data_IF_685650855897
#
_entry.id   IF_685650855897
#
_cell.length_a   1.000
_cell.length_b   1.000
_cell.length_c   1.000
_cell.angle_alpha   90.00
_cell.angle_beta   90.00
_cell.angle_gamma   90.00
#
_symmetry.space_group_name_H-M   'P 1'
#
loop_
_entity.id
_entity.type
_entity.pdbx_description
1 polymer ?
#
# COMPACT_ATOMS: atom_id res chain seq x y z
N UNK A 1 70.00 -26.30 31.14
CA UNK A 1 69.76 -25.06 30.06
C UNK A 1 68.24 -25.48 29.44
N UNK A 2 67.51 -24.64 30.30
CA UNK A 2 66.05 -24.59 29.34
C UNK A 2 65.93 -23.74 28.06
N UNK A 3 64.77 -24.20 28.01
CA UNK A 3 64.02 -23.41 26.55
C UNK A 3 63.26 -22.69 26.72
N UNK A 4 63.00 -21.42 26.68
CA UNK A 4 62.22 -20.53 27.43
C UNK A 4 61.32 -20.02 25.93
N UNK A 5 60.27 -20.81 25.54
CA UNK A 5 60.20 -20.38 23.91
C UNK A 5 58.07 -20.94 24.15
N UNK A 6 57.39 -21.31 25.25
CA UNK A 6 56.10 -21.73 25.20
C UNK A 6 55.17 -20.58 25.57
N UNK A 7 55.38 -19.47 26.25
CA UNK A 7 54.49 -18.32 26.20
C UNK A 7 54.29 -17.43 25.69
N UNK A 8 54.71 -16.81 24.70
CA UNK A 8 55.15 -15.60 23.83
C UNK A 8 53.90 -15.75 22.55
N UNK A 9 53.77 -17.04 22.22
CA UNK A 9 52.51 -16.64 21.38
C UNK A 9 51.26 -17.71 21.89
N UNK A 10 50.97 -17.21 23.32
CA UNK A 10 49.35 -17.56 23.78
C UNK A 10 49.14 -16.02 24.20
N UNK A 11 50.37 -15.51 24.29
CA UNK A 11 50.32 -13.74 24.47
C UNK A 11 49.39 -13.24 22.96
N UNK A 12 50.09 -13.15 22.37
CA UNK A 12 49.37 -12.94 20.83
C UNK A 12 48.08 -13.05 20.45
N UNK A 13 47.85 -13.96 21.01
CA UNK A 13 45.97 -14.87 20.62
C UNK A 13 45.01 -13.66 21.72
N UNK A 14 45.88 -13.74 22.90
CA UNK A 14 44.76 -13.09 23.97
C UNK A 14 45.18 -11.50 23.94
N UNK A 15 45.97 -11.29 23.28
CA UNK A 15 46.29 -9.58 23.25
C UNK A 15 45.16 -8.79 21.78
N UNK A 16 45.61 -9.93 20.66
CA UNK A 16 44.50 -9.89 19.66
C UNK A 16 42.57 -9.81 19.87
N UNK A 17 42.21 -11.18 21.14
CA UNK A 17 40.84 -10.78 21.63
C UNK A 17 40.44 -10.18 22.36
N UNK A 18 41.50 -9.16 22.81
CA UNK A 18 41.38 -8.58 24.09
C UNK A 18 41.16 -7.05 23.01
N UNK A 19 41.83 -6.41 22.22
CA UNK A 19 41.81 -5.79 21.12
C UNK A 19 40.20 -5.84 20.43
N UNK A 20 39.61 -7.18 19.74
CA UNK A 20 39.04 -7.20 19.42
C UNK A 20 37.44 -7.21 20.11
N UNK A 21 37.56 -7.33 21.49
CA UNK A 21 36.70 -7.17 22.49
C UNK A 21 36.44 -5.49 22.70
N UNK A 22 37.31 -4.38 22.77
CA UNK A 22 37.62 -3.53 22.72
C UNK A 22 37.08 -2.61 21.95
N UNK A 23 36.91 -3.42 20.57
CA UNK A 23 36.71 -2.62 19.44
C UNK A 23 35.30 -2.73 19.51
N UNK A 24 34.43 -3.95 19.81
CA UNK A 24 33.00 -4.58 20.10
C UNK A 24 32.33 -3.01 20.43
N UNK A 25 32.24 -2.70 21.29
CA UNK A 25 31.12 -1.11 21.52
C UNK A 25 31.46 -0.16 20.69
N UNK A 26 32.34 0.34 20.12
CA UNK A 26 32.95 1.38 18.81
C UNK A 26 32.20 0.65 17.95
N UNK A 27 32.47 -0.88 17.35
CA UNK A 27 31.42 -1.42 15.80
C UNK A 27 30.08 -1.35 16.59
N UNK A 28 29.27 -1.92 17.27
CA UNK A 28 28.01 -2.22 17.91
C UNK A 28 27.45 -0.17 18.00
N UNK A 29 28.26 0.28 18.31
CA UNK A 29 28.34 1.93 18.26
C UNK A 29 27.84 2.61 16.95
N UNK A 30 28.75 2.50 15.86
CA UNK A 30 28.65 2.61 14.67
C UNK A 30 27.24 1.53 13.77
N UNK A 31 27.02 1.14 14.49
CA UNK A 31 26.19 0.13 13.91
C UNK A 31 24.99 0.77 14.31
N UNK A 32 24.42 0.60 15.75
CA UNK A 32 23.44 1.76 16.41
C UNK A 32 23.73 3.18 15.43
N UNK A 33 24.31 3.50 15.40
CA UNK A 33 24.42 4.88 14.66
C UNK A 33 23.57 4.74 13.34
N UNK A 34 24.20 3.64 12.48
CA UNK A 34 23.77 3.38 11.27
C UNK A 34 22.13 3.12 10.94
N UNK A 35 21.89 1.98 12.10
CA UNK A 35 20.17 1.93 12.38
C UNK A 35 19.49 3.20 13.13
N UNK A 36 20.00 4.03 13.77
CA UNK A 36 19.49 5.25 14.06
C UNK A 36 19.09 6.36 12.52
N UNK A 37 19.96 6.48 12.01
CA UNK A 37 19.81 6.97 10.26
C UNK A 37 19.08 6.76 9.58
N UNK A 38 19.12 5.10 9.57
CA UNK A 38 18.08 4.33 8.35
C UNK A 38 17.16 4.27 9.16
N UNK A 39 16.41 4.63 10.73
CA UNK A 39 14.98 4.66 11.07
C UNK A 39 14.69 5.71 11.07
N UNK A 40 15.64 7.09 10.98
CA UNK A 40 15.18 8.29 10.44
C UNK A 40 14.85 8.29 9.35
N UNK A 41 15.78 7.90 8.60
CA UNK A 41 15.23 8.06 6.67
C UNK A 41 14.15 7.52 6.62
N UNK A 42 13.48 5.91 7.28
CA UNK A 42 11.74 5.77 7.33
C UNK A 42 11.07 6.29 7.79
N UNK A 43 11.33 7.03 8.43
CA UNK A 43 10.34 7.45 9.37
C UNK A 43 10.23 9.10 8.81
N UNK A 44 11.41 9.46 8.01
CA UNK A 44 10.85 10.87 7.16
C UNK A 44 10.74 10.70 5.98
N UNK A 45 10.66 9.42 5.26
CA UNK A 45 10.18 8.95 3.78
C UNK A 45 8.57 8.73 3.85
N UNK A 46 8.04 8.19 5.11
CA UNK A 46 6.51 7.93 5.54
C UNK A 46 5.99 7.98 6.93
N UNK A 47 6.02 8.79 7.37
CA UNK A 47 5.33 9.08 8.76
C UNK A 47 4.30 8.11 9.08
N UNK A 48 3.26 7.41 8.57
CA UNK A 48 2.16 6.96 8.50
C UNK A 48 2.99 5.33 9.25
N UNK A 49 4.45 5.12 9.17
CA UNK A 49 4.75 3.61 9.27
C UNK A 49 5.41 4.29 11.23
N UNK A 50 5.57 5.38 11.28
CA UNK A 50 5.83 5.23 12.98
C UNK A 50 4.87 5.05 13.59
N UNK A 51 3.54 6.07 12.94
CA UNK A 51 2.24 5.83 13.56
C UNK A 51 1.83 4.05 13.39
N UNK A 52 1.76 3.47 12.45
CA UNK A 52 1.98 2.21 12.65
C UNK A 52 2.73 1.54 13.47
N UNK A 53 3.48 1.37 13.73
CA UNK A 53 4.60 0.61 14.76
C UNK A 53 3.94 1.44 15.90
N UNK A 54 3.85 2.42 16.42
CA UNK A 54 3.30 2.76 17.47
C UNK A 54 1.81 1.95 18.08
N UNK A 55 0.80 2.10 16.97
CA UNK A 55 -0.34 1.34 17.19
C UNK A 55 -0.25 -0.27 17.10
N UNK A 56 0.63 -1.14 16.71
CA UNK A 56 1.15 -2.01 17.09
C UNK A 56 1.66 -2.52 18.26
N UNK A 57 2.25 -1.16 18.84
CA UNK A 57 2.86 -1.64 20.16
C UNK A 57 1.69 -1.03 21.03
N UNK A 58 0.67 0.00 20.91
CA UNK A 58 -0.39 -0.07 21.99
C UNK A 58 -1.17 -1.15 21.47
N UNK A 59 -1.61 -2.12 20.95
CA UNK A 59 -2.72 -2.90 20.39
C UNK A 59 -1.92 -4.45 21.33
N UNK A 60 -0.70 -4.39 21.33
CA UNK A 60 0.24 -5.65 22.10
C UNK A 60 -0.01 -5.22 23.55
N UNK A 61 0.32 -3.70 24.56
CA UNK A 61 0.53 -3.05 25.08
C UNK A 61 -1.53 -3.31 26.17
N UNK A 62 -2.39 -2.81 25.24
CA UNK A 62 -3.40 -3.07 25.82
C UNK A 62 -3.99 -4.47 25.65
N UNK A 63 -3.66 -5.72 24.63
CA UNK A 63 -4.36 -6.71 24.76
C UNK A 63 -3.37 -7.87 26.21
N UNK A 64 -2.25 -7.37 26.44
CA UNK A 64 -1.32 -7.49 27.65
C UNK A 64 -2.05 -7.13 28.62
N UNK A 65 -2.98 -5.61 28.93
CA UNK A 65 -3.55 -5.54 30.12
C UNK A 65 -4.53 -6.20 30.24
N UNK A 66 -4.88 -7.13 30.24
CA UNK A 66 -6.14 -8.01 30.07
C UNK A 66 -5.58 -9.34 30.88
N UNK A 67 -3.88 -9.37 30.25
CA UNK A 67 -3.46 -10.59 31.46
C UNK A 67 -2.45 -9.89 32.98
N UNK A 68 -2.65 -9.19 33.02
CA UNK A 68 -2.71 -8.62 34.14
C UNK A 68 -3.82 -8.34 35.01
N UNK A 69 -4.86 -8.40 34.79
CA UNK A 69 -6.17 -7.91 35.23
C UNK A 69 -6.63 -9.50 36.21
N UNK A 70 -6.24 -9.42 37.05
CA UNK A 70 -6.75 -10.66 37.99
C UNK A 70 -7.63 -11.63 37.33
N UNK A 71 -9.09 -10.72 37.16
CA UNK A 71 -10.38 -11.77 36.90
C UNK A 71 -10.11 -12.55 35.32
N UNK A 72 -9.07 -11.84 34.54
CA UNK A 72 -9.33 -12.40 33.29
C UNK A 72 -7.97 -13.15 33.27
N UNK A 73 -7.42 -13.20 34.06
CA UNK A 73 -5.78 -13.90 34.10
C UNK A 73 -6.95 -15.68 34.13
N UNK A 74 -7.35 -15.27 35.87
CA UNK A 74 -8.18 -16.56 36.08
C UNK A 74 -8.92 -17.38 35.00
N UNK A 75 -9.82 -16.60 34.01
CA UNK A 75 -10.52 -17.14 33.39
C UNK A 75 -9.50 -17.48 32.47
N UNK A 76 -8.88 -17.25 31.81
CA UNK A 76 -8.47 -17.08 30.37
C UNK A 76 -7.05 -17.90 31.02
N UNK A 77 -5.93 -17.87 32.01
CA UNK A 77 -4.84 -17.94 32.13
C UNK A 77 -3.63 -18.09 30.68
N UNK A 78 -2.98 -19.42 30.29
CA UNK A 78 -2.16 -19.27 29.34
C UNK A 78 -2.71 -19.31 27.92
N UNK A 79 -4.35 -19.31 27.80
CA UNK A 79 -4.76 -19.15 26.61
C UNK A 79 -4.50 -17.50 26.15
N UNK A 80 -4.62 -16.80 27.46
CA UNK A 80 -4.30 -15.46 26.92
C UNK A 80 -3.49 -15.25 25.81
N UNK A 81 -1.98 -15.79 25.57
CA UNK A 81 -1.03 -15.86 25.16
C UNK A 81 -1.68 -15.67 23.45
N UNK A 82 -2.63 -16.76 23.14
CA UNK A 82 -3.18 -16.49 21.53
C UNK A 82 -3.83 -15.30 21.63
N UNK A 83 -3.93 -14.45 23.01
CA UNK A 83 -4.20 -12.87 21.78
C UNK A 83 -3.45 -12.18 21.54
N UNK A 84 -2.03 -11.94 22.53
CA UNK A 84 -0.84 -11.22 21.95
C UNK A 84 -0.18 -12.16 20.30
N UNK A 85 -0.09 -13.46 19.98
CA UNK A 85 0.10 -14.11 19.13
C UNK A 85 -1.17 -13.98 18.40
N UNK A 86 -2.20 -13.18 18.71
CA UNK A 86 -2.95 -12.96 17.50
C UNK A 86 -2.47 -11.31 16.74
N UNK A 87 -2.58 -10.57 17.55
CA UNK A 87 -2.08 -8.89 17.58
C UNK A 87 -0.11 -9.24 16.39
N UNK A 88 0.32 -9.91 17.27
CA UNK A 88 1.88 -9.83 16.21
C UNK A 88 1.71 -10.48 14.69
N UNK A 89 0.46 -11.23 14.46
CA UNK A 89 0.27 -11.87 12.94
C UNK A 89 -0.89 -11.49 12.29
N UNK A 90 -2.32 -10.71 13.11
CA UNK A 90 -3.36 -10.00 12.46
C UNK A 90 -2.73 -8.50 12.17
N UNK A 91 -2.45 -7.59 12.93
CA UNK A 91 -2.04 -6.17 12.71
C UNK A 91 -0.63 -6.04 11.80
N UNK A 92 -1.88 -5.78 10.24
CA UNK A 92 -0.60 -5.06 9.35
C UNK A 92 -1.36 -3.42 9.27
N UNK A 93 -0.36 -3.28 7.88
CA UNK A 93 -0.45 -1.77 7.90
C UNK A 93 -1.23 -1.11 7.64
N UNK A 94 -2.26 -1.49 6.79
CA UNK A 94 -3.68 -1.44 6.10
C UNK A 94 -5.07 -1.85 6.88
N UNK A 95 -5.89 -1.15 7.24
CA UNK A 95 -7.23 -1.51 7.86
C UNK A 95 -7.63 -2.70 6.87
N UNK A 96 -8.04 -2.64 5.77
CA UNK A 96 -8.42 -3.86 5.29
C UNK A 96 -7.55 -4.69 5.32
N UNK A 97 -6.24 -5.01 5.43
CA UNK A 97 -5.55 -5.95 5.49
C UNK A 97 -5.69 -6.74 6.65
N UNK A 98 -5.65 -5.93 8.00
CA UNK A 98 -6.22 -6.26 8.81
C UNK A 98 -7.45 -7.01 9.37
N UNK A 99 -8.36 -6.51 9.07
CA UNK A 99 -9.98 -6.95 8.67
C UNK A 99 -9.73 -8.25 8.23
N UNK A 100 -9.04 -8.68 7.34
CA UNK A 100 -8.84 -9.33 6.33
C UNK A 100 -8.33 -11.04 6.87
N UNK A 101 -6.81 -10.12 7.44
CA UNK A 101 -6.72 -11.41 7.98
C UNK A 101 -7.13 -11.95 9.63
N UNK A 102 -7.67 -10.97 10.41
CA UNK A 102 -8.59 -10.66 11.64
C UNK A 102 -9.69 -11.81 11.32
N UNK A 103 -10.88 -11.80 10.32
CA UNK A 103 -11.62 -12.54 9.64
C UNK A 103 -11.15 -13.93 9.08
N UNK A 104 -9.96 -14.07 8.91
CA UNK A 104 -9.38 -15.41 7.59
C UNK A 104 -9.36 -16.55 9.22
N UNK A 105 -8.20 -15.04 10.21
CA UNK A 105 -7.91 -16.02 11.28
C UNK A 105 -8.85 -16.88 12.37
N UNK A 106 -10.00 -15.74 12.43
CA UNK A 106 -11.52 -16.18 13.15
C UNK A 106 -12.13 -17.37 12.25
N UNK A 107 -12.09 -17.30 11.57
CA UNK A 107 -12.95 -18.32 10.58
C UNK A 107 -11.86 -19.46 10.44
N UNK A 108 -10.73 -20.07 9.93
CA UNK A 108 -9.79 -20.95 10.07
C UNK A 108 -9.76 -21.82 11.53
N UNK A 109 -9.56 -20.56 13.06
CA UNK A 109 -9.75 -21.13 13.85
C UNK A 109 -11.21 -22.07 14.60
N UNK A 110 -12.44 -21.55 14.13
CA UNK A 110 -13.92 -21.54 14.05
C UNK A 110 -13.56 -22.99 13.78
N UNK A 111 -13.59 -22.99 12.19
CA UNK A 111 -13.85 -24.23 11.20
C UNK A 111 -12.69 -25.29 11.76
N UNK A 112 -11.37 -25.40 11.99
CA UNK A 112 -10.44 -26.57 12.95
C UNK A 112 -10.47 -26.72 14.31
N UNK A 113 -11.19 -25.88 14.67
CA UNK A 113 -11.63 -26.29 16.45
C UNK A 113 -12.78 -27.05 16.31
N UNK A 114 -13.84 -26.79 15.17
CA UNK A 114 -15.21 -27.78 15.03
C UNK A 114 -14.47 -29.22 14.59
N UNK A 115 -14.29 -29.35 13.75
CA UNK A 115 -12.98 -30.15 13.05
C UNK A 115 -12.49 -30.85 14.54
N UNK A 116 -11.39 -30.88 14.86
CA UNK A 116 -10.38 -30.84 15.86
C UNK A 116 -11.50 -31.64 17.03
N UNK A 117 -12.38 -31.08 17.36
CA UNK A 117 -13.27 -31.78 18.95
C UNK A 117 -14.23 -32.90 17.87
N UNK A 118 -14.05 -32.87 16.42
CA UNK A 118 -15.18 -34.02 15.87
C UNK A 118 -14.23 -34.77 15.71
N UNK A 119 -12.79 -34.86 15.29
CA UNK A 119 -11.74 -35.69 15.11
C UNK A 119 -11.64 -36.59 16.48
N UNK A 120 -11.53 -35.79 17.79
CA UNK A 120 -11.67 -36.48 18.70
C UNK A 120 -12.35 -36.91 19.41
N UNK A 121 -13.46 -37.12 19.19
CA UNK A 121 -15.45 -37.55 19.49
C UNK A 121 -14.64 -38.94 18.15
N UNK A 122 -14.56 -38.50 17.12
CA UNK A 122 -14.23 -40.11 16.69
C UNK A 122 -13.21 -41.46 17.17
N UNK A 123 -12.13 -40.47 17.51
CA UNK A 123 -11.63 -41.30 17.86
C UNK A 123 -11.43 -41.82 19.66
N UNK A 124 -12.13 -41.37 20.19
CA UNK A 124 -12.08 -41.99 21.55
C UNK A 124 -13.33 -43.14 21.65
N UNK A 125 -13.97 -43.00 20.46
CA UNK A 125 -15.35 -44.32 20.17
C UNK A 125 -13.85 -45.58 19.82
N UNK A 126 -12.99 -45.40 20.10
CA UNK A 126 -11.77 -46.29 19.90
C UNK A 126 -10.93 -46.88 20.56
N UNK A 127 -11.37 -46.62 22.03
CA UNK A 127 -10.52 -46.99 23.02
C UNK A 127 -9.18 -46.39 23.40
N UNK A 128 -8.82 -46.59 24.32
CA UNK A 128 -7.14 -45.91 24.66
C UNK A 128 -6.15 -46.57 23.95
N UNK A 129 -6.20 -47.79 23.33
CA UNK A 129 -5.23 -48.17 22.35
C UNK A 129 -5.39 -47.22 20.69
N UNK A 130 -6.39 -47.32 20.84
CA UNK A 130 -7.17 -46.66 19.21
C UNK A 130 -6.83 -45.27 18.88
N UNK A 131 -7.08 -44.89 20.04
CA UNK A 131 -7.45 -43.15 20.15
C UNK A 131 -6.28 -42.57 19.79
N UNK A 132 -5.01 -42.79 20.17
CA UNK A 132 -3.81 -41.64 20.25
C UNK A 132 -3.30 -42.01 18.56
N UNK A 133 -3.66 -43.36 17.40
CA UNK A 133 -3.45 -43.84 16.72
C UNK A 133 -4.47 -43.06 15.93
N UNK A 134 -5.63 -42.86 16.01
CA UNK A 134 -6.66 -41.91 15.25
C UNK A 134 -6.34 -40.06 14.95
N UNK A 135 -5.87 -39.85 16.12
CA UNK A 135 -5.79 -38.40 16.40
C UNK A 135 -4.97 -38.74 15.87
N UNK A 136 -3.63 -39.10 15.42
CA UNK A 136 -2.60 -38.75 14.39
C UNK A 136 -2.77 -39.08 13.51
N UNK A 137 -3.35 -40.31 12.61
CA UNK A 137 -3.84 -40.13 11.57
C UNK A 137 -4.89 -39.32 11.13
N UNK A 138 -5.57 -38.54 12.25
CA UNK A 138 -6.57 -37.48 11.26
C UNK A 138 -5.70 -36.15 10.98
N UNK A 139 -4.73 -36.22 12.04
CA UNK A 139 -2.89 -34.77 11.93
C UNK A 139 -2.78 -34.67 10.90
N UNK A 140 -2.18 -36.27 10.51
CA UNK A 140 -1.46 -36.61 9.26
C UNK A 140 -2.37 -35.99 7.73
N UNK A 141 -3.43 -36.76 7.74
CA UNK A 141 -4.28 -36.61 6.81
C UNK A 141 -4.94 -34.84 6.31
N UNK A 142 -5.26 -34.57 7.50
CA UNK A 142 -5.25 -32.91 7.31
C UNK A 142 -4.58 -32.04 7.17
N UNK A 143 -3.38 -32.52 8.19
CA UNK A 143 -2.42 -31.66 7.24
C UNK A 143 -1.85 -32.29 5.81
N UNK A 144 -1.68 -32.77 5.52
CA UNK A 144 -1.71 -33.65 4.26
C UNK A 144 -2.41 -32.64 3.39
N UNK A 145 -3.55 -32.62 3.20
CA UNK A 145 -4.57 -32.35 2.68
C UNK A 145 -4.84 -30.96 2.46
N UNK A 146 -4.34 -30.39 3.50
CA UNK A 146 -4.71 -28.72 3.76
C UNK A 146 -3.02 -27.88 3.57
N UNK A 147 -2.41 -29.03 3.13
CA UNK A 147 -0.49 -28.42 2.78
C UNK A 147 -0.75 -28.81 1.25
N UNK A 148 -1.37 -29.46 0.44
CA UNK A 148 -1.42 -30.10 -0.79
C UNK A 148 -1.87 -28.58 -1.25
N UNK A 149 -3.98 -28.25 -0.93
CA UNK A 149 -4.13 -27.27 -1.56
C UNK A 149 -3.42 -25.66 -1.23
N UNK A 150 -2.34 -25.45 -0.65
CA UNK A 150 -1.44 -24.47 -0.52
C UNK A 150 -0.80 -24.19 -2.09
N UNK A 151 -1.08 -25.39 -2.50
CA UNK A 151 0.04 -25.53 -3.81
C UNK A 151 -0.67 -24.68 -5.14
N UNK A 152 -2.34 -24.66 -5.00
CA UNK A 152 -3.36 -23.90 -6.02
C UNK A 152 -2.78 -22.18 -5.55
N UNK A 153 -2.35 -21.68 -6.85
CA UNK A 153 -1.65 -20.16 -7.12
C UNK A 153 -3.01 -19.31 -6.43
N UNK A 154 -4.21 -19.70 -6.86
CA UNK A 154 -5.19 -19.03 -6.52
C UNK A 154 -5.84 -18.89 -4.74
N UNK A 155 -5.50 -19.93 -4.48
CA UNK A 155 -5.63 -20.16 -2.93
C UNK A 155 -4.47 -19.44 -2.25
N UNK A 156 -3.78 -19.98 -2.57
CA UNK A 156 -2.39 -19.08 -2.22
C UNK A 156 -2.19 -17.74 -1.71
N UNK A 157 -2.63 -16.93 -2.88
CA UNK A 157 -2.64 -15.46 -2.92
C UNK A 157 -3.86 -15.13 -1.91
N UNK A 158 -4.77 -15.73 -1.74
CA UNK A 158 -6.27 -15.42 -0.71
C UNK A 158 -5.94 -16.48 0.48
N UNK A 159 -5.66 -17.62 1.00
CA UNK A 159 -5.88 -18.39 1.98
C UNK A 159 -4.89 -18.80 2.68
N UNK A 160 -3.47 -18.66 2.18
CA UNK A 160 -2.23 -19.46 2.80
C UNK A 160 -2.10 -19.30 3.84
N UNK A 161 -2.46 -18.08 4.53
CA UNK A 161 -2.42 -17.13 6.03
C UNK A 161 -3.92 -18.20 6.71
N UNK A 162 -4.86 -18.52 6.63
CA UNK A 162 -5.60 -18.60 6.89
C UNK A 162 -5.31 -20.92 6.88
N UNK A 163 -4.80 -21.11 6.08
CA UNK A 163 -4.63 -22.43 6.06
C UNK A 163 -3.39 -23.06 7.14
N UNK A 164 -2.08 -22.31 7.19
CA UNK A 164 -1.27 -22.41 8.08
C UNK A 164 -1.81 -22.20 9.81
N UNK A 165 -2.88 -21.06 10.10
CA UNK A 165 -3.63 -20.92 11.05
C UNK A 165 -4.67 -22.06 11.17
N UNK A 166 -5.24 -22.80 10.13
CA UNK A 166 -6.14 -23.58 9.81
C UNK A 166 -5.71 -24.80 10.70
N UNK A 167 -4.27 -25.80 10.22
CA UNK A 167 -3.56 -26.44 10.21
C UNK A 167 -2.68 -26.47 11.86
N UNK A 168 -2.17 -25.60 11.89
CA UNK A 168 -1.90 -24.83 13.55
C UNK A 168 -3.15 -24.98 14.73
N UNK A 169 -4.06 -24.39 14.21
CA UNK A 169 -5.47 -25.07 15.21
C UNK A 169 -5.57 -25.94 15.06
N UNK A 170 -5.80 -27.00 13.70
CA UNK A 170 -6.32 -28.19 14.49
C UNK A 170 -5.51 -29.06 14.96
N UNK A 171 -4.11 -29.48 14.36
CA UNK A 171 -3.59 -30.42 15.18
C UNK A 171 -2.88 -30.18 17.00
N UNK A 172 -2.92 -28.65 17.60
CA UNK A 172 -3.09 -28.12 18.35
C UNK A 172 -4.15 -28.62 19.43
N UNK A 173 -5.60 -28.61 18.89
CA UNK A 173 -6.73 -29.01 19.33
C UNK A 173 -6.99 -30.70 19.56
N UNK A 174 -6.81 -31.35 18.40
CA UNK A 174 -6.54 -32.86 18.15
C UNK A 174 -5.56 -33.52 19.10
N UNK A 175 -4.24 -33.04 19.13
CA UNK A 175 -3.18 -33.14 20.39
C UNK A 175 -3.34 -32.85 21.76
N UNK A 176 -3.83 -31.81 22.08
CA UNK A 176 -4.34 -31.34 23.19
C UNK A 176 -5.34 -31.69 23.83
N UNK A 177 -6.29 -32.27 23.32
CA UNK A 177 -7.75 -32.77 23.47
C UNK A 177 -7.18 -34.17 24.55
N UNK A 178 -5.94 -34.88 23.79
CA UNK A 178 -5.67 -36.47 24.12
C UNK A 178 -5.03 -36.30 25.81
N UNK A 179 -5.26 -34.84 26.38
CA UNK A 179 -4.25 -34.70 27.42
C UNK A 179 -5.60 -33.86 28.66
N UNK A 180 -6.48 -33.38 28.07
CA UNK A 180 -7.51 -32.43 28.62
C UNK A 180 -9.07 -33.16 28.31
N UNK A 181 -9.66 -33.84 29.18
CA UNK A 181 -11.09 -34.14 28.86
C UNK A 181 -12.29 -32.92 28.16
N UNK A 182 -11.88 -31.80 28.78
CA UNK A 182 -12.73 -30.48 28.55
C UNK A 182 -12.04 -29.78 27.25
N UNK A 183 -11.39 -30.74 26.10
CA UNK A 183 -11.67 -29.90 24.51
C UNK A 183 -12.15 -28.88 24.25
N UNK A 184 -13.81 -28.82 24.49
CA UNK A 184 -14.44 -27.63 24.27
C UNK A 184 -14.26 -26.82 25.11
N UNK A 185 -14.00 -26.24 26.17
CA UNK A 185 -13.29 -24.80 26.85
C UNK A 185 -12.49 -25.24 26.23
N UNK A 186 -11.20 -25.57 26.18
CA UNK A 186 -10.15 -25.28 25.30
C UNK A 186 -9.97 -24.43 24.11
N UNK A 187 -11.27 -25.31 23.49
CA UNK A 187 -11.61 -24.51 22.24
C UNK A 187 -12.02 -23.24 22.64
N UNK A 188 -13.02 -23.27 23.21
CA UNK A 188 -13.92 -21.59 23.90
C UNK A 188 -12.81 -20.90 23.99
N UNK A 189 -12.24 -21.15 25.56
CA UNK A 189 -11.49 -20.20 25.65
C UNK A 189 -10.04 -19.72 24.41
N UNK A 190 -9.67 -20.25 23.55
CA UNK A 190 -8.50 -20.12 22.77
C UNK A 190 -9.53 -19.10 21.48
N UNK A 191 -10.55 -19.61 20.94
CA UNK A 191 -11.39 -18.62 20.32
C UNK A 191 -12.10 -17.23 20.65
N UNK A 192 -12.16 -17.47 22.37
CA UNK A 192 -12.40 -16.42 22.41
C UNK A 192 -11.17 -15.11 22.68
N UNK A 193 -9.96 -15.83 22.85
CA UNK A 193 -8.79 -14.94 23.07
C UNK A 193 -8.47 -14.60 21.65
N UNK A 194 -8.60 -15.11 21.05
CA UNK A 194 -7.96 -14.73 19.57
C UNK A 194 -9.40 -14.10 18.98
N UNK A 195 -10.71 -13.88 19.10
CA UNK A 195 -11.44 -12.56 19.22
C UNK A 195 -11.47 -11.26 20.13
N UNK A 196 -10.77 -11.49 20.95
CA UNK A 196 -10.83 -10.18 21.78
C UNK A 196 -9.07 -9.39 21.09
N UNK A 197 -8.10 -10.35 20.50
CA UNK A 197 -7.19 -10.26 20.32
C UNK A 197 -7.10 -9.42 18.48
N UNK A 198 -8.10 -10.03 18.01
CA UNK A 198 -8.56 -9.58 16.83
C UNK A 198 -9.24 -8.33 16.57
N UNK A 199 -10.28 -7.85 17.60
CA UNK A 199 -10.92 -6.93 18.12
C UNK A 199 -10.43 -5.85 18.29
N UNK A 200 -9.32 -5.85 18.96
CA UNK A 200 -8.21 -5.06 19.69
C UNK A 200 -7.49 -4.24 18.26
N UNK A 201 -7.05 -5.08 17.32
CA UNK A 201 -6.58 -4.94 16.18
C UNK A 201 -7.38 -4.12 15.43
N UNK A 202 -8.40 -4.79 15.20
CA UNK A 202 -9.73 -3.74 13.88
C UNK A 202 -9.50 -2.02 14.74
N UNK A 203 -10.24 -2.12 16.20
CA UNK A 203 -10.30 -0.85 17.31
C UNK A 203 -9.11 0.23 16.89
N UNK A 204 -7.94 -0.43 17.31
CA UNK A 204 -6.96 0.59 17.22
C UNK A 204 -6.52 0.39 15.68
N UNK A 205 -6.28 -0.07 14.56
CA UNK A 205 -6.47 0.36 13.02
C UNK A 205 -7.44 1.24 13.14
N UNK A 206 -8.66 1.07 12.84
CA UNK A 206 -9.77 2.22 12.29
C UNK A 206 -9.76 3.54 13.47
N UNK A 207 -9.83 3.81 14.51
CA UNK A 207 -9.62 4.88 15.43
C UNK A 207 -8.49 5.41 15.23
N UNK A 208 -7.40 5.24 15.50
CA UNK A 208 -6.07 5.68 15.73
C UNK A 208 -5.44 5.86 14.14
N UNK A 209 -6.11 7.19 13.97
CA UNK A 209 -5.02 7.56 12.58
C UNK A 209 -5.74 6.19 11.39
N UNK A 210 -6.32 6.21 11.17
CA UNK A 210 -6.54 4.54 10.27
C UNK A 210 -5.54 5.25 8.47
N UNK A 211 -5.43 4.07 8.06
CA UNK A 211 -4.75 4.14 6.91
C UNK A 211 -5.71 2.92 6.10
N UNK A 212 -5.86 3.49 4.70
CA UNK A 212 -7.02 2.93 4.16
C UNK A 212 -6.00 1.86 2.65
N UNK A 213 -6.25 0.78 2.49
CA UNK A 213 -5.74 0.72 1.34
C UNK A 213 -6.21 0.46 0.15
N UNK A 214 -7.58 1.19 0.34
CA UNK A 214 -8.48 1.45 -1.09
C UNK A 214 -7.78 2.76 -1.48
N UNK A 215 -7.61 3.82 -0.19
CA UNK A 215 -6.57 5.13 -0.65
C UNK A 215 -5.38 5.09 -1.73
N UNK A 216 -4.91 4.14 -0.36
CA UNK A 216 -3.56 3.85 -1.52
C UNK A 216 -3.72 3.19 -2.87
N UNK A 217 -4.61 2.33 -3.32
CA UNK A 217 -4.75 2.12 -4.70
C UNK A 217 -5.13 2.88 -5.62
N UNK A 218 -6.00 3.98 -4.81
CA UNK A 218 -6.31 4.94 -5.81
C UNK A 218 -5.07 6.12 -6.43
N UNK A 219 -4.82 6.28 -4.80
CA UNK A 219 -3.71 7.23 -4.77
C UNK A 219 -2.16 6.91 -6.24
N UNK A 220 -2.29 5.71 -6.02
CA UNK A 220 -1.03 4.83 -6.96
C UNK A 220 -1.46 4.36 -8.25
N UNK A 221 -3.14 4.26 -8.42
CA UNK A 221 -3.44 4.34 -10.29
C UNK A 221 -3.30 5.20 -10.50
N UNK A 222 -3.51 6.99 -10.04
CA UNK A 222 -2.87 8.02 -10.42
C UNK A 222 -1.45 8.52 -10.50
N UNK A 223 -0.74 7.98 -9.58
CA UNK A 223 0.73 7.84 -9.72
C UNK A 223 1.30 7.45 -11.25
N UNK A 224 0.35 6.54 -11.19
CA UNK A 224 1.26 5.22 -12.40
C UNK A 224 0.67 6.13 -13.75
N UNK A 225 -0.18 7.04 -13.84
CA UNK A 225 -0.77 7.36 -15.18
C UNK A 225 0.07 8.83 -15.53
N UNK A 226 0.11 9.52 -14.46
CA UNK A 226 1.34 10.49 -14.15
C UNK A 226 2.46 10.41 -14.48
N UNK A 227 3.32 9.34 -13.86
CA UNK A 227 4.81 8.57 -14.61
C UNK A 227 4.33 8.37 -16.11
N UNK A 228 3.35 7.46 -16.49
CA UNK A 228 2.99 7.59 -17.77
C UNK A 228 2.83 8.81 -18.74
N UNK A 229 2.42 10.08 -18.41
CA UNK A 229 2.22 11.25 -18.95
C UNK A 229 4.08 12.07 -19.02
N UNK A 230 4.71 11.80 -17.97
CA UNK A 230 5.48 12.46 -17.49
C UNK A 230 6.69 11.67 -18.62
N UNK A 231 6.69 10.47 -18.54
CA UNK A 231 7.51 9.69 -19.84
C UNK A 231 7.33 10.26 -21.06
N UNK A 232 5.95 10.70 -21.74
CA UNK A 232 5.74 11.21 -23.14
C UNK A 232 6.44 12.56 -22.93
N UNK A 233 6.26 13.49 -22.20
CA UNK A 233 6.89 14.78 -22.38
C UNK A 233 8.35 14.33 -22.08
N UNK A 234 9.23 13.67 -21.43
CA UNK A 234 10.07 13.87 -21.47
C UNK A 234 10.91 13.12 -23.01
N UNK A 235 9.84 11.74 -23.42
CA UNK A 235 10.36 11.27 -24.89
C UNK A 235 10.24 12.55 -26.11
N UNK A 236 9.74 13.36 -26.04
CA UNK A 236 9.67 14.28 -26.90
C UNK A 236 10.74 15.10 -26.60
N UNK A 237 10.78 16.10 -25.87
CA UNK A 237 11.95 16.54 -25.53
C UNK A 237 13.43 16.17 -25.51
N UNK A 238 13.57 14.56 -25.39
CA UNK A 238 15.12 13.95 -25.81
C UNK A 238 15.02 13.43 -27.04
N UNK A 239 13.72 13.20 -28.06
CA UNK A 239 14.02 12.52 -29.11
C UNK A 239 13.27 13.15 -30.41
N UNK A 240 13.03 14.76 -29.66
CA UNK A 240 12.76 15.59 -30.73
C UNK A 240 13.39 16.67 -30.62
N UNK A 241 13.35 17.13 -29.68
CA UNK A 241 13.98 18.21 -29.36
C UNK A 241 15.45 18.09 -29.20
N UNK A 242 16.30 19.19 -29.81
CA UNK A 242 17.91 18.95 -29.91
C UNK A 242 18.69 19.65 -28.42
N UNK A 243 18.07 18.90 -27.15
CA UNK A 243 18.29 20.30 -26.27
C UNK A 243 19.99 19.97 -26.11
N UNK A 244 20.09 21.25 -25.12
CA UNK A 244 21.33 21.58 -25.10
C UNK A 244 22.45 21.32 -23.73
N UNK A 245 22.32 20.16 -23.33
CA UNK A 245 23.70 19.15 -22.83
C UNK A 245 23.31 19.67 -20.95
N UNK A 246 22.08 20.53 -20.78
CA UNK A 246 21.87 20.71 -19.27
C UNK A 246 21.17 20.32 -18.48
N UNK A 247 19.91 19.72 -19.15
CA UNK A 247 18.11 19.12 -18.26
C UNK A 247 18.36 17.81 -18.37
N UNK A 248 19.52 16.67 -18.86
CA UNK A 248 19.54 15.71 -19.37
C UNK A 248 19.65 14.86 -17.84
N UNK A 249 19.73 15.22 -16.58
CA UNK A 249 19.30 14.38 -15.75
C UNK A 249 17.74 13.95 -15.04
N UNK A 250 16.86 14.75 -15.04
CA UNK A 250 15.50 14.78 -15.20
C UNK A 250 14.88 14.08 -15.81
N UNK A 251 14.94 14.41 -17.14
CA UNK A 251 14.25 13.90 -18.48
C UNK A 251 14.67 11.84 -17.84
N UNK A 252 16.15 11.49 -17.90
CA UNK A 252 16.72 10.48 -18.00
C UNK A 252 15.79 9.80 -16.55
N UNK A 253 14.90 10.19 -15.57
CA UNK A 253 14.61 10.08 -14.46
C UNK A 253 13.36 9.80 -14.78
N UNK A 254 12.50 10.36 -15.55
CA UNK A 254 11.18 10.31 -16.11
C UNK A 254 11.22 9.34 -16.91
N UNK A 255 12.25 9.16 -17.90
CA UNK A 255 12.29 7.61 -18.50
C UNK A 255 12.63 6.45 -17.91
N UNK A 256 13.01 6.62 -16.53
CA UNK A 256 13.19 5.30 -15.72
C UNK A 256 11.79 5.51 -15.16
N UNK A 257 10.90 5.86 -14.40
CA UNK A 257 10.00 5.88 -13.93
C UNK A 257 8.95 4.56 -14.15
N UNK A 258 9.10 4.81 -15.40
CA UNK A 258 7.50 3.53 -15.84
C UNK A 258 7.79 1.93 -15.95
N UNK A 259 8.86 2.03 -15.13
CA UNK A 259 9.89 0.44 -14.68
C UNK A 259 8.80 -0.29 -13.39
N UNK A 260 8.68 1.10 -12.33
CA UNK A 260 7.87 0.49 -11.22
C UNK A 260 6.66 0.07 -11.81
N UNK A 261 5.80 0.42 -12.57
CA UNK A 261 4.17 0.11 -13.08
C UNK A 261 4.75 -1.05 -13.31
N UNK A 262 5.58 -1.63 -14.29
CA UNK A 262 5.87 -3.26 -15.12
C UNK A 262 5.69 -4.28 -14.20
N UNK A 263 6.16 -3.59 -12.70
CA UNK A 263 6.57 -4.73 -11.65
C UNK A 263 5.15 -5.30 -10.69
N UNK A 264 4.50 -3.71 -10.83
CA UNK A 264 2.79 -3.72 -10.03
C UNK A 264 2.01 -4.56 -9.31
N UNK A 265 1.81 -5.45 -10.60
CA UNK A 265 0.54 -6.76 -10.43
C UNK A 265 0.00 -7.08 -9.12
N UNK A 266 1.13 -7.10 -8.35
CA UNK A 266 1.11 -8.30 -6.96
C UNK A 266 0.90 -7.38 -5.86
N UNK A 267 1.32 -5.53 -5.96
CA UNK A 267 0.81 -5.06 -5.13
C UNK A 267 -0.44 -4.33 -5.27
N UNK A 268 -0.57 -4.20 -6.99
CA UNK A 268 -2.64 -4.09 -7.02
C UNK A 268 -3.46 -4.39 -6.28
N UNK A 269 -3.04 -6.36 -7.07
CA UNK A 269 -3.96 -7.08 -6.38
C UNK A 269 -4.18 -7.51 -4.87
N UNK A 270 -2.76 -7.28 -4.22
CA UNK A 270 -3.16 -7.21 -2.76
C UNK A 270 -3.79 -6.63 -2.39
N UNK A 271 -3.74 -4.67 -2.62
CA UNK A 271 -4.66 -3.82 -2.22
C UNK A 271 -6.12 -4.11 -2.38
N UNK A 272 -5.97 -3.85 -3.91
CA UNK A 272 -7.93 -4.26 -4.06
C UNK A 272 -8.62 -5.58 -3.75
N UNK A 273 -7.75 -6.57 -2.64
CA UNK A 273 -8.77 -7.40 -1.88
C UNK A 273 -8.30 -6.93 -0.06
N UNK A 274 -7.95 -6.07 0.05
CA UNK A 274 -7.28 -5.38 1.16
C UNK A 274 -8.70 -4.44 1.20
N UNK A 275 -8.91 -3.32 0.33
CA UNK A 275 -9.74 -2.29 0.25
C UNK A 275 -11.21 -3.14 -0.14
N UNK A 276 -11.68 -4.36 -0.38
CA UNK A 276 -13.01 -4.94 0.09
C UNK A 276 -13.42 -5.21 1.07
N UNK A 277 -12.75 -5.49 2.38
CA UNK A 277 -12.44 -5.52 3.60
C UNK A 277 -13.18 -4.17 4.38
N UNK A 278 -12.85 -3.51 3.49
CA UNK A 278 -13.02 -1.78 4.47
C UNK A 278 -14.17 -1.34 3.93
N UNK A 279 -14.57 -0.98 5.89
CA UNK A 279 -16.15 -0.46 5.48
C UNK A 279 -15.81 0.83 5.02
N UNK A 280 -17.22 1.81 4.65
CA UNK A 280 -16.71 3.01 3.45
C UNK A 280 -16.50 3.99 4.48
N UNK A 281 -15.42 4.72 3.52
CA UNK A 281 -14.49 5.84 4.19
C UNK A 281 -14.18 6.82 3.13
N UNK A 282 -14.10 8.15 3.19
CA UNK A 282 -13.87 9.53 2.65
C UNK A 282 -15.02 9.49 1.65
N UNK A 283 -14.47 9.55 0.59
CA UNK A 283 -15.44 9.47 -0.92
C UNK A 283 -16.23 7.87 -1.18
N UNK A 284 -14.90 6.60 -0.44
CA UNK A 284 -15.44 5.76 -0.83
C UNK A 284 -15.98 4.61 -0.77
N UNK A 285 -17.51 4.50 -0.77
CA UNK A 285 -18.58 3.95 -0.51
C UNK A 285 -18.31 2.31 -0.55
N UNK A 286 -18.79 1.63 0.54
CA UNK A 286 -18.93 0.69 0.48
C UNK A 286 -19.10 -0.41 -0.66
N UNK A 287 -18.49 -1.47 -0.60
CA UNK A 287 -18.05 -2.38 -1.81
C UNK A 287 -17.89 -1.40 -3.15
N UNK A 288 -17.12 -0.49 -3.34
CA UNK A 288 -16.28 0.23 -3.91
C UNK A 288 -15.69 -0.38 -5.33
N UNK A 289 -16.14 0.19 -6.40
CA UNK A 289 -15.59 -0.87 -8.03
C UNK A 289 -14.17 -1.00 -7.74
N UNK A 290 -13.49 -1.40 -6.74
CA UNK A 290 -12.22 -2.26 -7.14
C UNK A 290 -11.39 -2.62 -8.35
N UNK A 291 -12.54 -3.59 -9.08
CA UNK A 291 -12.07 -4.17 -10.55
C UNK A 291 -12.06 -3.34 -11.60
N UNK A 292 -12.46 -1.77 -11.19
CA UNK A 292 -12.36 -1.29 -12.40
C UNK A 292 -11.11 -0.12 -12.46
N UNK A 293 -10.37 -0.06 -11.09
CA UNK A 293 -8.98 0.29 -10.82
C UNK A 293 -8.10 -0.71 -11.14
N UNK A 294 -8.03 -1.68 -11.50
CA UNK A 294 -7.30 -3.27 -11.84
C UNK A 294 -7.65 -3.38 -13.30
N UNK A 295 -8.13 -2.93 -13.60
CA UNK A 295 -8.31 -2.73 -15.74
C UNK A 295 -7.47 -1.77 -15.63
N UNK A 296 -7.67 -0.51 -15.43
CA UNK A 296 -7.27 0.76 -15.24
C UNK A 296 -5.32 0.31 -14.79
N UNK A 297 -5.16 -0.01 -14.34
CA UNK A 297 -3.74 -0.90 -13.33
C UNK A 297 -3.19 -1.79 -14.99
N UNK A 298 -3.91 -2.59 -15.11
CA UNK A 298 -3.69 -3.15 -16.30
C UNK A 298 -3.28 -2.74 -17.65
N UNK A 299 -4.18 -1.91 -17.97
CA UNK A 299 -3.80 -1.26 -18.90
C UNK A 299 -2.58 -0.60 -19.12
N UNK A 300 -2.32 0.65 -17.69
CA UNK A 300 -1.19 1.13 -17.74
C UNK A 300 -0.10 0.81 -17.39
N UNK A 301 0.14 -0.81 -16.95
CA UNK A 301 1.27 -2.05 -16.84
C UNK A 301 1.51 -2.02 -19.03
N UNK A 302 0.31 -1.88 -19.81
CA UNK A 302 0.58 -1.90 -21.09
C UNK A 302 1.46 -1.15 -21.85
N UNK A 303 1.03 -0.07 -21.44
CA UNK A 303 1.25 1.15 -21.84
C UNK A 303 2.99 1.27 -21.22
N UNK A 304 2.90 1.27 -20.42
CA UNK A 304 4.46 0.91 -19.79
C UNK A 304 5.12 0.33 -20.74
N UNK A 305 5.13 -1.13 -21.27
CA UNK A 305 5.74 -1.83 -21.79
C UNK A 305 6.32 -1.43 -23.29
N UNK A 306 4.89 -0.74 -23.45
CA UNK A 306 5.40 0.00 -25.19
C UNK A 306 6.14 1.31 -24.78
N UNK A 307 6.48 1.84 -23.86
CA UNK A 307 7.25 2.62 -23.22
C UNK A 307 8.89 2.21 -23.37
N UNK A 308 9.20 0.81 -22.20
CA UNK A 308 10.31 0.70 -22.60
C UNK A 308 11.04 0.43 -23.89
N UNK A 309 10.07 -0.27 -25.16
CA UNK A 309 10.59 -0.31 -26.11
C UNK A 309 10.58 0.81 -26.92
N UNK A 310 10.25 1.76 -26.95
CA UNK A 310 10.06 3.62 -27.11
C UNK A 310 11.59 4.00 -26.90
N UNK A 311 11.83 3.53 -25.64
CA UNK A 311 13.27 4.48 -24.94
C UNK A 311 14.45 3.15 -25.70
N UNK A 312 14.37 1.90 -25.67
CA UNK A 312 15.49 1.30 -26.35
C UNK A 312 15.52 1.79 -27.88
N UNK A 313 14.70 2.43 -28.38
CA UNK A 313 14.94 3.11 -29.56
C UNK A 313 15.64 4.44 -29.58
N UNK A 314 15.40 5.13 -28.16
CA UNK A 314 15.79 5.92 -28.40
C UNK A 314 17.49 6.14 -28.51
N UNK A 315 18.50 4.76 -27.45
CA UNK A 315 19.63 4.98 -26.83
C UNK A 315 20.02 4.46 -28.39
N UNK A 316 19.29 3.57 -29.38
CA UNK A 316 20.00 3.14 -30.42
C UNK A 316 20.27 3.89 -31.83
N UNK A 317 20.59 5.23 -31.56
CA UNK A 317 20.35 6.60 -32.22
C UNK A 317 21.67 6.37 -33.63
N UNK A 318 20.72 6.74 -34.36
CA UNK A 318 21.47 6.42 -36.02
C UNK A 318 21.14 7.56 -37.21
N UNK A 319 21.82 8.46 -37.66
CA UNK A 319 21.25 9.74 -38.24
C UNK A 319 20.99 9.51 -39.77
N UNK A 320 19.43 10.30 -39.73
CA UNK A 320 19.25 9.63 -41.09
C UNK A 320 18.84 11.42 -41.55
N UNK A 321 17.93 11.07 -42.95
CA UNK A 321 17.26 12.20 -43.74
C UNK A 321 17.01 13.64 -43.39
N UNK A 322 16.57 14.64 -43.45
CA UNK A 322 15.70 15.21 -42.59
C UNK A 322 14.58 15.79 -43.45
N UNK A 323 14.11 16.08 -44.13
CA UNK A 323 13.14 16.73 -44.99
C UNK A 323 11.51 15.41 -44.59
N UNK A 324 11.70 14.62 -44.90
CA UNK A 324 10.46 13.63 -44.69
C UNK A 324 10.31 12.85 -42.94
N UNK A 325 11.62 12.85 -42.52
CA UNK A 325 11.86 12.75 -40.95
C UNK A 325 10.85 13.94 -40.10
N UNK A 326 10.92 15.27 -40.15
CA UNK A 326 10.29 16.47 -40.12
C UNK A 326 9.03 16.35 -39.90
N UNK A 327 8.13 15.91 -40.81
CA UNK A 327 6.56 15.83 -41.17
C UNK A 327 6.39 14.50 -40.07
N UNK A 328 6.71 13.56 -40.63
CA UNK A 328 6.86 12.30 -39.49
C UNK A 328 6.73 12.55 -38.18
N UNK A 329 7.93 12.90 -37.49
CA UNK A 329 8.61 13.58 -36.35
C UNK A 329 7.35 14.50 -35.63
N UNK A 330 6.94 15.47 -36.70
CA UNK A 330 6.53 16.48 -36.23
C UNK A 330 4.90 16.05 -35.15
N UNK A 331 4.42 14.84 -36.16
CA UNK A 331 2.76 14.62 -35.84
C UNK A 331 3.06 13.12 -34.48
N UNK A 332 4.22 12.61 -34.87
CA UNK A 332 4.96 11.85 -33.61
C UNK A 332 4.61 12.68 -32.21
N UNK A 333 5.56 13.58 -32.66
CA UNK A 333 5.47 14.73 -31.57
C UNK A 333 4.17 15.10 -31.22
N UNK A 334 3.37 15.65 -32.02
CA UNK A 334 1.56 16.11 -31.41
C UNK A 334 1.19 14.95 -30.65
N UNK A 335 1.24 13.70 -31.25
CA UNK A 335 0.96 12.63 -30.44
C UNK A 335 1.07 12.12 -29.10
N UNK A 336 2.21 12.10 -28.67
CA UNK A 336 2.77 11.81 -27.46
C UNK A 336 2.55 13.04 -26.84
N UNK A 337 2.46 14.17 -27.13
CA UNK A 337 2.69 15.71 -26.29
C UNK A 337 1.00 15.97 -25.50
N UNK A 338 -0.06 15.46 -26.81
CA UNK A 338 -1.45 14.95 -26.29
C UNK A 338 -2.11 13.94 -25.52
N UNK A 339 -1.12 12.65 -25.78
CA UNK A 339 -1.59 11.80 -24.75
C UNK A 339 -0.81 11.92 -23.38
N UNK A 340 0.06 12.73 -23.80
CA UNK A 340 0.54 13.52 -22.08
C UNK A 340 -0.60 14.09 -21.45
N UNK A 341 -0.84 14.88 -22.09
CA UNK A 341 -1.65 16.01 -21.36
C UNK A 341 -3.30 15.55 -21.04
N UNK A 342 -3.36 14.24 -21.82
CA UNK A 342 -4.80 13.20 -21.73
C UNK A 342 -4.68 12.48 -20.43
N UNK A 343 -3.12 12.48 -20.06
CA UNK A 343 -3.24 11.42 -19.08
C UNK A 343 -3.02 12.30 -17.95
N UNK A 344 -2.37 13.32 -17.92
CA UNK A 344 -2.24 14.49 -16.46
C UNK A 344 -3.99 14.87 -16.11
N UNK A 345 -4.58 14.91 -17.42
CA UNK A 345 -5.89 15.22 -17.10
C UNK A 345 -6.79 13.97 -16.50
N UNK A 346 -6.18 13.11 -16.88
CA UNK A 346 -6.85 12.11 -15.81
C UNK A 346 -6.52 11.67 -14.66
N UNK A 347 -5.19 12.27 -14.28
CA UNK A 347 -4.59 12.24 -12.89
C UNK A 347 -4.88 12.76 -12.35
N UNK A 348 -5.32 14.28 -12.73
CA UNK A 348 -6.25 15.14 -11.72
C UNK A 348 -7.75 14.57 -11.75
N UNK A 349 -8.30 14.17 -12.59
CA UNK A 349 -9.76 13.32 -12.27
C UNK A 349 -10.23 12.35 -11.44
N UNK A 350 -9.16 11.15 -11.73
CA UNK A 350 -8.84 10.60 -10.15
C UNK A 350 -8.58 10.96 -9.16
N UNK A 351 -7.33 12.05 -8.44
CA UNK A 351 -6.98 12.60 -7.18
C UNK A 351 -8.57 13.29 -6.96
N UNK A 352 -8.93 13.95 -7.33
CA UNK A 352 -10.46 14.75 -7.14
C UNK A 352 -11.64 13.65 -6.50
N UNK A 353 -11.58 12.62 -7.89
CA UNK A 353 -12.64 12.12 -7.99
C UNK A 353 -13.75 13.14 -8.82
N UNK A 354 -13.61 14.14 -9.95
CA UNK A 354 -14.06 15.37 -10.81
C UNK A 354 -14.20 14.35 -12.38
N UNK A 355 -15.38 14.79 -12.91
CA UNK A 355 -15.19 14.69 -14.30
C UNK A 355 -14.14 15.35 -15.23
N UNK A 356 -13.10 14.88 -15.24
CA UNK A 356 -12.43 15.74 -16.04
C UNK A 356 -12.18 15.75 -17.59
N UNK A 357 -13.69 16.60 -18.19
CA UNK A 357 -13.95 16.95 -19.68
C UNK A 357 -12.80 17.07 -20.86
N UNK A 358 -11.84 17.73 -20.21
CA UNK A 358 -10.52 18.02 -20.88
C UNK A 358 -9.82 17.21 -21.09
N UNK A 359 -9.75 15.79 -20.91
CA UNK A 359 -9.08 14.94 -21.25
C UNK A 359 -9.74 14.21 -22.53
N UNK A 360 -10.74 14.47 -22.71
CA UNK A 360 -11.32 13.90 -24.02
C UNK A 360 -11.21 14.53 -25.25
N UNK A 361 -11.14 16.37 -24.91
CA UNK A 361 -10.39 16.89 -25.60
C UNK A 361 -8.87 16.37 -26.17
N UNK A 362 -8.08 16.57 -25.54
CA UNK A 362 -6.93 15.89 -25.78
C UNK A 362 -6.37 14.42 -26.75
N UNK A 363 -7.32 13.39 -26.33
CA UNK A 363 -7.63 12.38 -26.64
C UNK A 363 -8.08 12.38 -28.34
N UNK A 364 -9.08 13.42 -28.49
CA UNK A 364 -9.34 13.90 -29.81
C UNK A 364 -8.56 14.43 -30.70
N UNK A 365 -7.34 14.82 -30.15
CA UNK A 365 -6.41 15.70 -31.07
C UNK A 365 -5.54 14.68 -31.22
N UNK A 366 -4.87 13.47 -30.22
CA UNK A 366 -4.05 12.66 -30.41
C UNK A 366 -4.62 11.71 -31.76
N UNK A 367 -5.60 11.20 -31.51
CA UNK A 367 -6.47 10.37 -32.50
C UNK A 367 -6.49 10.96 -34.28
N UNK A 368 -6.15 12.50 -34.03
CA UNK A 368 -6.41 13.40 -35.04
C UNK A 368 -5.07 13.06 -35.56
N UNK A 369 -3.98 13.75 -35.01
CA UNK A 369 -2.95 13.08 -35.45
C UNK A 369 -2.13 12.31 -35.70
N UNK A 370 -2.60 10.98 -35.15
CA UNK A 370 -2.99 9.34 -35.66
C UNK A 370 -3.22 8.93 -36.89
N UNK A 371 -4.81 9.82 -37.21
CA UNK A 371 -5.35 9.37 -38.44
C UNK A 371 -4.37 10.23 -39.46
N UNK A 372 -3.85 11.25 -39.66
CA UNK A 372 -2.89 12.27 -40.26
C UNK A 372 -1.64 11.15 -40.33
N UNK A 373 -1.22 10.54 -39.84
CA UNK A 373 0.19 9.61 -39.67
C UNK A 373 -0.35 8.16 -40.49
N UNK A 374 -1.52 7.71 -40.16
CA UNK A 374 -1.96 6.64 -40.90
C UNK A 374 -1.90 6.87 -42.27
N UNK A 375 -2.34 8.03 -42.29
CA UNK A 375 -2.55 8.39 -43.94
C UNK A 375 -1.44 9.10 -44.48
N UNK A 376 -0.50 9.45 -43.98
CA UNK A 376 0.82 9.81 -44.80
C UNK A 376 1.72 8.52 -44.68
N UNK A 377 1.66 7.44 -43.83
CA UNK A 377 2.41 6.13 -44.17
C UNK A 377 2.09 5.41 -45.28
N UNK A 378 0.29 5.79 -45.54
CA UNK A 378 -0.06 5.15 -46.69
C UNK A 378 0.08 5.74 -48.00
N UNK A 379 1.00 6.55 -47.91
CA UNK A 379 0.83 7.64 -49.26
C UNK A 379 2.06 7.11 -49.61
N UNK A 380 2.72 7.44 -51.12
CA UNK A 380 3.54 7.36 -51.79
C UNK A 380 5.04 7.57 -51.22
N UNK A 381 5.49 7.90 -50.03
CA UNK A 381 6.82 7.92 -49.36
C UNK A 381 7.90 7.23 -49.74
N UNK A 382 7.48 5.84 -49.80
CA UNK A 382 8.53 4.81 -50.10
C UNK A 382 9.06 4.34 -51.23
N UNK A 383 8.97 5.02 -52.06
CA UNK A 383 9.34 5.13 -53.36
C UNK A 383 10.91 5.55 -53.94
N UNK A 384 11.46 6.71 -53.22
CA UNK A 384 12.91 7.05 -53.37
C UNK A 384 13.78 7.18 -51.94
N UNK A 385 13.32 6.40 -51.11
CA UNK A 385 13.88 6.69 -49.52
C UNK A 385 14.51 5.68 -49.51
N UNK A 386 15.89 5.53 -48.74
CA UNK A 386 16.82 3.92 -48.46
C UNK A 386 16.18 3.28 -47.24
N UNK A 387 15.62 2.51 -47.11
CA UNK A 387 14.69 1.38 -47.00
C UNK A 387 14.98 0.92 -45.24
N UNK A 388 16.39 1.07 -44.87
CA UNK A 388 16.95 1.28 -43.75
C UNK A 388 17.48 2.17 -42.91
N UNK A 389 17.09 3.58 -43.73
CA UNK A 389 16.95 4.70 -42.78
C UNK A 389 15.79 4.86 -42.10
N UNK A 390 14.40 4.28 -42.72
CA UNK A 390 13.03 4.42 -42.08
C UNK A 390 12.62 3.28 -41.17
N UNK A 391 13.35 2.32 -40.64
CA UNK A 391 13.10 1.41 -39.94
C UNK A 391 12.79 2.20 -38.58
N UNK A 392 13.75 3.20 -37.82
CA UNK A 392 13.38 3.21 -36.72
C UNK A 392 12.64 4.72 -36.82
N UNK A 393 12.01 5.60 -37.25
CA UNK A 393 11.37 6.32 -37.31
C UNK A 393 9.45 5.96 -37.34
N UNK A 394 9.48 4.28 -38.19
CA UNK A 394 7.91 3.65 -38.34
C UNK A 394 8.16 2.95 -37.21
N UNK A 395 8.78 2.35 -36.47
CA UNK A 395 8.67 1.89 -35.47
C UNK A 395 8.74 2.71 -34.49
N UNK A 396 9.17 4.05 -34.29
CA UNK A 396 8.41 4.64 -33.32
C UNK A 396 6.74 5.50 -33.24
N UNK A 397 6.75 5.88 -34.96
CA UNK A 397 5.56 6.19 -35.24
C UNK A 397 4.90 4.64 -34.90
N UNK A 398 4.65 3.62 -34.75
CA UNK A 398 3.78 2.43 -34.73
C UNK A 398 3.80 2.16 -33.29
N UNK A 399 4.92 2.51 -32.60
CA UNK A 399 4.56 2.24 -31.17
C UNK A 399 3.99 3.56 -30.57
N UNK A 400 4.15 4.64 -30.86
CA UNK A 400 2.97 5.86 -30.58
C UNK A 400 1.41 5.37 -30.81
N UNK A 401 1.82 5.39 -32.59
CA UNK A 401 -0.04 4.36 -32.52
C UNK A 401 -0.44 3.78 -31.33
N UNK A 402 0.23 3.05 -31.03
CA UNK A 402 -0.08 2.09 -30.19
C UNK A 402 -0.30 2.36 -28.78
N UNK A 403 0.46 3.70 -28.06
CA UNK A 403 0.08 4.39 -26.91
C UNK A 403 -0.85 5.52 -26.91
N UNK A 404 -0.98 5.69 -27.65
CA UNK A 404 -2.51 6.38 -28.48
C UNK A 404 -3.96 5.84 -27.74
N UNK A 405 -3.56 4.25 -28.82
CA UNK A 405 -4.77 3.73 -28.73
C UNK A 405 -4.78 3.28 -26.67
N UNK A 406 -3.62 3.10 -26.01
CA UNK A 406 -3.56 2.42 -24.89
C UNK A 406 -4.43 3.78 -23.98
N UNK A 407 -3.78 4.91 -24.33
CA UNK A 407 -4.43 5.92 -23.73
C UNK A 407 -5.89 6.53 -23.72
N UNK A 408 -6.18 5.65 -25.10
CA UNK A 408 -7.70 5.75 -25.29
C UNK A 408 -7.94 4.86 -24.27
N UNK A 409 -7.90 3.40 -24.70
CA UNK A 409 -8.47 2.55 -23.61
C UNK A 409 -8.57 3.02 -22.01
N UNK A 410 -7.30 3.46 -21.56
CA UNK A 410 -7.16 3.66 -20.17
C UNK A 410 -8.06 5.10 -19.81
N UNK A 411 -8.39 6.24 -20.62
CA UNK A 411 -9.53 6.93 -20.33
C UNK A 411 -10.93 6.53 -20.03
N UNK A 412 -11.33 5.52 -21.08
CA UNK A 412 -12.52 5.04 -21.29
C UNK A 412 -12.80 4.25 -19.85
N UNK A 413 -11.54 3.84 -19.92
CA UNK A 413 -12.17 2.82 -18.10
C UNK A 413 -12.14 3.79 -16.84
N UNK A 414 -11.26 4.91 -17.34
CA UNK A 414 -11.59 5.76 -15.87
C UNK A 414 -13.00 6.84 -16.33
N UNK A 415 -13.64 6.96 -17.39
CA UNK A 415 -14.60 7.24 -17.52
C UNK A 415 -15.90 6.68 -17.23
N UNK A 416 -15.57 5.31 -17.37
CA UNK A 416 -16.78 4.18 -16.95
C UNK A 416 -16.17 3.82 -15.01
N UNK A 417 -14.97 3.98 -15.06
CA UNK A 417 -15.14 4.24 -13.02
C UNK A 417 -16.00 5.19 -12.92
N UNK A 418 -15.56 6.48 -13.19
CA UNK A 418 -16.06 7.95 -12.98
C UNK A 418 -17.69 7.38 -12.64
N UNK A 419 -18.54 7.10 -13.76
CA UNK A 419 -19.82 7.06 -13.88
C UNK A 419 -20.31 5.79 -13.06
N UNK A 420 -19.78 5.09 -12.61
CA UNK A 420 -20.09 3.80 -11.64
C UNK A 420 -19.92 4.21 -10.12
N UNK A 421 -18.74 5.54 -9.87
CA UNK A 421 -18.93 5.84 -8.06
C UNK A 421 -20.10 7.12 -8.21
N UNK A 422 -20.74 7.64 -9.27
CA UNK A 422 -20.62 9.10 -9.15
C UNK A 422 -19.96 10.25 -8.95
N UNK A 423 -18.88 10.46 -10.04
CA UNK A 423 -17.59 11.45 -9.59
C UNK A 423 -18.91 13.14 -9.59
N UNK A 424 -18.29 13.72 -9.22
CA UNK A 424 -18.71 15.39 -9.05
C UNK A 424 -18.30 15.90 -10.51
N UNK A 425 -19.18 16.59 -11.19
CA UNK A 425 -18.66 17.35 -12.48
C UNK A 425 -18.20 18.89 -11.88
N UNK A 426 -17.11 19.42 -12.40
CA UNK A 426 -16.65 20.41 -12.19
C UNK A 426 -17.60 21.20 -13.15
N UNK A 427 -18.17 22.71 -12.28
CA UNK A 427 -18.69 23.39 -13.12
C UNK A 427 -17.65 24.23 -13.61
N UNK A 428 -17.97 24.66 -14.75
CA UNK A 428 -16.42 24.71 -15.36
C UNK A 428 -16.86 26.55 -15.65
N UNK A 429 -16.00 27.03 -14.38
CA UNK A 429 -15.93 28.53 -14.36
C UNK A 429 -14.19 28.68 -13.48
N UNK A 430 -13.54 29.09 -15.02
CA UNK A 430 -12.21 29.29 -14.83
C UNK A 430 -11.88 30.52 -13.81
N UNK A 431 -11.23 30.01 -12.88
CA UNK A 431 -10.43 31.58 -11.77
C UNK A 431 -8.88 30.76 -11.63
N UNK A 432 -7.83 32.03 -11.83
CA UNK A 432 -6.63 31.62 -11.75
C UNK A 432 -6.29 30.98 -10.09
N UNK A 433 -4.76 30.65 -10.12
CA UNK A 433 -4.62 29.90 -9.20
C UNK A 433 -4.58 30.90 -8.00
N UNK A 434 -4.92 31.13 -7.04
CA UNK A 434 -3.83 32.54 -6.15
C UNK A 434 -3.07 32.06 -5.35
N UNK A 435 -1.84 32.65 -5.07
CA UNK A 435 -0.54 32.17 -4.75
C UNK A 435 -1.06 32.14 -3.11
N UNK A 436 -0.13 31.46 -2.21
CA UNK A 436 -0.43 30.97 -0.99
C UNK A 436 0.20 32.21 0.18
N UNK A 437 -1.35 32.43 1.22
CA UNK A 437 -0.57 33.51 2.20
C UNK A 437 -1.19 32.89 3.27
N UNK A 438 -0.64 33.35 4.67
CA UNK A 438 -0.63 33.06 6.08
C UNK A 438 -2.20 33.22 6.40
N UNK A 439 -3.21 32.99 7.47
CA UNK A 439 -4.12 33.43 8.43
C UNK A 439 -3.18 34.85 8.76
N UNK A 440 -4.51 36.13 8.53
CA UNK A 440 -4.17 37.30 9.17
C UNK A 440 -5.57 37.89 8.81
N UNK A 441 -6.30 38.50 9.78
CA UNK A 441 -7.83 38.37 9.40
C UNK A 441 -8.04 40.18 9.27
N UNK A 442 -9.16 40.74 8.13
CA UNK A 442 -9.50 41.41 8.71
C UNK A 442 -10.77 41.88 8.13
N UNK A 443 -11.79 42.65 9.41
CA UNK A 443 -13.39 42.95 8.84
C UNK A 443 -14.28 42.68 7.36
N UNK A 444 -15.28 42.17 7.73
CA UNK A 444 -15.92 42.24 6.95
C UNK A 444 -17.08 43.69 7.29
N UNK A 445 -17.51 44.49 6.56
CA UNK A 445 -18.70 45.64 6.83
C UNK A 445 -19.78 45.31 6.14
N UNK A 446 -20.54 44.85 7.03
CA UNK A 446 -21.90 45.85 6.19
C UNK A 446 -23.05 46.19 7.68
N UNK A 447 -23.52 47.61 7.72
CA UNK A 447 -24.20 47.93 9.01
C UNK A 447 -26.04 47.07 9.33
N UNK A 448 -26.62 46.82 10.29
CA UNK A 448 -27.59 47.42 10.76
C UNK A 448 -28.12 46.77 12.24
N UNK A 449 -27.92 47.71 12.80
CA UNK A 449 -28.26 47.71 14.88
C UNK A 449 -30.00 47.73 14.84
N UNK A 450 -30.01 47.55 16.19
CA UNK A 450 -29.90 47.78 17.06
C UNK A 450 -29.78 47.26 18.64
N UNK A 451 -28.12 47.06 19.59
CA UNK A 451 -28.42 47.06 20.71
C UNK A 451 -28.71 46.31 21.40
N UNK A 452 -28.38 45.12 22.12
CA UNK A 452 -28.62 44.80 23.54
C UNK A 452 -27.06 44.54 24.05
N UNK A 453 -27.11 45.86 25.06
CA UNK A 453 -25.50 45.75 26.05
C UNK A 453 -25.53 44.67 26.53
N UNK A 454 -24.92 44.04 26.79
CA UNK A 454 -24.31 42.88 28.68
C UNK A 454 -22.70 43.36 28.90
N UNK A 455 -22.87 43.98 29.74
CA UNK A 455 -21.50 44.32 30.24
C UNK A 455 -21.24 43.09 30.92
N UNK A 456 -19.69 42.46 31.43
CA UNK A 456 -19.39 41.87 31.77
C UNK A 456 -18.33 41.99 32.94
N UNK A 457 -18.70 42.30 34.17
CA UNK A 457 -17.72 42.40 34.81
C UNK A 457 -16.55 41.44 35.55
N UNK A 458 -15.25 41.88 35.68
CA UNK A 458 -14.58 40.58 36.24
C UNK A 458 -14.45 40.79 37.55
N UNK A 459 -14.48 39.56 38.55
CA UNK A 459 -14.44 39.26 39.95
C UNK A 459 -13.27 40.08 40.39
N UNK A 460 -12.69 41.26 40.75
CA UNK A 460 -11.82 41.75 41.77
C UNK A 460 -12.73 41.17 43.62
N UNK A 461 -11.67 40.72 44.18
CA UNK A 461 -11.28 40.40 45.20
C UNK A 461 -11.53 41.67 46.00
N UNK A 462 -12.65 41.11 47.27
CA UNK A 462 -12.42 42.28 48.73
C UNK A 462 -12.61 41.18 49.43
N UNK A 463 -12.59 42.42 50.86
CA UNK A 463 -12.25 41.56 52.11
C UNK A 463 -13.04 42.22 53.50
N UNK A 464 -13.39 42.05 54.26
CA UNK A 464 -13.75 42.60 55.52
C UNK A 464 -14.97 42.94 56.43
N UNK A 465 -14.94 42.72 57.35
CA UNK A 465 -16.73 42.72 58.50
C UNK A 465 -16.86 41.71 59.00
N UNK A 466 -16.67 41.51 60.59
CA UNK A 466 -17.26 41.84 61.66
C UNK A 466 -18.82 42.53 61.99
N UNK A 467 -19.51 42.47 63.07
CA UNK A 467 -19.63 40.83 64.07
C UNK A 467 -20.90 41.06 64.28
N UNK A 468 -21.13 40.01 65.36
CA UNK A 468 -20.88 39.85 66.96
C UNK A 468 -21.48 38.20 67.80
N UNK A 469 -20.61 37.98 68.81
CA UNK A 469 -21.39 37.34 69.96
C UNK A 469 -22.35 35.96 69.35
N UNK A 470 -22.19 34.72 70.63
CA UNK A 470 -22.15 35.19 72.12
C UNK A 470 -21.81 33.60 72.79
N UNK A 471 -21.20 33.66 73.49
CA UNK A 471 -21.04 32.26 74.71
C UNK A 471 -21.96 31.44 74.70
N UNK A 472 -21.15 30.43 75.47
CA UNK A 472 -21.88 28.79 75.79
C UNK A 472 -22.80 27.68 75.20
N UNK A 473 -22.74 26.84 75.25
CA UNK A 473 -22.57 25.52 76.24
C UNK A 473 -21.68 24.30 75.73
#
# INVERSE_FOLDING_TARGET
MESPNTNQEKAGVLGRAWEHVKALPEVLRKKVWGICKMSKEVAQDDPRRVIHSLKVGLAISLVSLFYYYQPLYENFGLSAMWAVMTVVVVFEYTVGATLGKGLNRTMATLAAGALGVGAHYLASLSGETGEPILIGFFVFVQAAIASFIRFFPKVKTRYDYGILVFILTFSLISVSGFRDDEVLEMAHKRLSTIFIGGSACVMISIFVCPVWAGEEFHYSIAEKLEILGDFLEAFVDEYFTTSKEGDSKDNKSFLEGHKSILNSKSSEEALANFARWEPGHGKFKFRHPWSQYLKIGALSRQCAYRMEALKELLNSNTQGSPEIHCTIQELCSEMSLESSKALKKLVVSIRTMTMASSADIHIANSKAALKSLKSLLQSNLWKETDLFSLVQPVTVASLLIDIVECTEEIADSVNVLASIVDFDVEDADEKSPKTSQSPNSECAKNDNNPHVVILIEEPVLSDCGKTTSDQHK
#
